data_IF_384548557024
#
_entry.id   IF_384548557024
#
_cell.length_a   1.000
_cell.length_b   1.000
_cell.length_c   1.000
_cell.angle_alpha   90.00
_cell.angle_beta   90.00
_cell.angle_gamma   90.00
#
_symmetry.space_group_name_H-M   'P 1'
#
loop_
_entity.id
_entity.type
_entity.pdbx_description
1 polymer ?
#
# COMPACT_ATOMS: atom_id res chain seq x y z
N UNK A 1 25.79 -11.56 13.71
CA UNK A 1 24.39 -10.99 14.58
C UNK A 1 23.54 -10.62 13.42
N UNK A 2 22.06 -10.82 13.50
CA UNK A 2 21.39 -9.56 12.66
C UNK A 2 20.98 -8.42 13.55
N UNK A 3 21.18 -7.33 12.45
CA UNK A 3 21.02 -6.42 12.33
C UNK A 3 19.42 -5.50 13.21
N UNK A 4 19.77 -4.46 14.24
CA UNK A 4 17.95 -4.40 14.94
C UNK A 4 17.64 -3.55 14.05
N UNK A 5 17.74 -2.84 13.11
CA UNK A 5 16.99 -1.96 12.25
C UNK A 5 16.18 -2.31 11.28
N UNK A 6 16.24 -3.86 10.59
CA UNK A 6 15.89 -4.40 9.62
C UNK A 6 14.64 -5.09 10.40
N UNK A 7 13.08 -4.80 10.38
CA UNK A 7 11.65 -5.17 10.69
C UNK A 7 12.13 -6.73 10.74
N UNK A 8 12.33 -7.24 11.78
CA UNK A 8 11.81 -8.89 11.38
C UNK A 8 10.64 -9.28 10.84
N UNK A 9 10.74 -10.43 10.00
CA UNK A 9 10.14 -10.63 8.56
C UNK A 9 9.11 -11.93 9.34
N UNK A 10 9.54 -11.85 10.51
CA UNK A 10 8.77 -13.02 11.75
C UNK A 10 6.95 -12.97 11.74
N UNK A 11 6.67 -11.74 10.89
CA UNK A 11 5.19 -11.40 10.42
C UNK A 11 4.64 -12.45 9.28
N UNK A 12 5.41 -12.98 8.57
CA UNK A 12 5.30 -13.52 6.79
C UNK A 12 5.79 -14.58 7.11
N UNK A 13 6.21 -15.65 8.26
CA UNK A 13 5.99 -17.17 8.08
C UNK A 13 5.13 -18.16 7.84
N UNK A 14 4.21 -17.18 7.14
CA UNK A 14 2.99 -17.90 6.39
C UNK A 14 3.46 -17.61 4.71
N UNK A 15 4.05 -16.93 4.11
CA UNK A 15 4.34 -16.32 2.99
C UNK A 15 5.51 -16.78 2.40
N UNK A 16 6.56 -17.73 2.92
CA UNK A 16 7.52 -18.20 2.78
C UNK A 16 7.65 -19.08 1.36
N UNK A 17 7.72 -19.26 0.05
CA UNK A 17 7.84 -19.32 -1.09
C UNK A 17 7.36 -21.16 -0.64
N UNK A 18 6.11 -21.81 -0.68
CA UNK A 18 6.30 -23.00 -0.92
C UNK A 18 4.78 -23.54 -1.76
N UNK A 19 4.17 -22.77 -1.85
CA UNK A 19 2.45 -22.66 -2.56
C UNK A 19 2.79 -22.03 -3.81
N UNK A 20 3.01 -22.59 -5.19
CA UNK A 20 2.53 -21.75 -6.41
C UNK A 20 1.47 -20.93 -6.68
N UNK A 21 0.33 -21.35 -5.45
CA UNK A 21 -1.15 -21.12 -5.64
C UNK A 21 -1.16 -19.37 -5.09
N UNK A 22 -0.03 -19.12 -4.22
CA UNK A 22 0.07 -18.36 -2.96
C UNK A 22 1.21 -16.94 -3.48
N UNK A 23 2.12 -17.57 -4.51
CA UNK A 23 2.76 -16.85 -5.23
C UNK A 23 2.14 -16.15 -6.00
N UNK A 24 1.13 -16.72 -6.93
CA UNK A 24 -0.05 -16.07 -8.00
C UNK A 24 -1.07 -15.11 -7.15
N UNK A 25 -1.63 -15.36 -5.90
CA UNK A 25 -1.97 -14.33 -5.92
C UNK A 25 -1.55 -13.50 -5.26
N UNK A 26 -0.34 -13.09 -4.56
CA UNK A 26 0.08 -11.87 -4.09
C UNK A 26 0.44 -11.04 -5.54
N UNK A 27 1.00 -11.99 -6.70
CA UNK A 27 1.36 -11.42 -8.18
C UNK A 27 -0.08 -11.04 -8.72
N UNK A 28 -1.08 -11.22 -8.38
CA UNK A 28 -2.47 -10.71 -9.02
C UNK A 28 -3.00 -9.14 -8.17
N UNK A 29 -2.53 -9.50 -6.97
CA UNK A 29 -3.16 -8.10 -5.99
C UNK A 29 -1.52 -7.47 -6.13
N UNK A 30 -0.59 -7.53 -6.95
CA UNK A 30 0.67 -6.50 -6.87
C UNK A 30 0.06 -6.17 -8.31
N UNK A 31 0.02 -6.43 -9.30
CA UNK A 31 -0.54 -6.39 -10.40
C UNK A 31 -1.77 -5.27 -10.17
N UNK A 32 -2.61 -5.84 -9.57
CA UNK A 32 -4.09 -4.81 -9.52
C UNK A 32 -3.75 -4.01 -9.30
N UNK A 33 -2.66 -3.85 -7.73
CA UNK A 33 -2.30 -2.34 -7.47
C UNK A 33 -1.42 -1.60 -8.35
N UNK A 34 -0.65 -2.13 -9.12
CA UNK A 34 0.47 -1.50 -10.03
C UNK A 34 -1.06 -0.91 -11.32
N UNK A 35 -1.67 -1.20 -11.32
CA UNK A 35 -3.11 -0.53 -12.50
C UNK A 35 -3.68 0.06 -11.55
N UNK A 36 -4.00 0.19 -10.13
CA UNK A 36 -5.08 1.33 -9.89
C UNK A 36 -4.28 2.53 -9.52
N UNK A 37 -2.74 2.24 -9.31
CA UNK A 37 -1.93 3.75 -9.34
C UNK A 37 -1.01 4.38 -10.27
N UNK A 38 -1.28 3.22 -11.21
CA UNK A 38 -1.45 4.08 -12.70
C UNK A 38 -2.08 4.51 -13.29
N UNK A 39 -3.88 4.47 -12.86
CA UNK A 39 -4.80 5.57 -13.45
C UNK A 39 -4.73 6.47 -12.41
N UNK A 40 -4.19 6.31 -10.94
CA UNK A 40 -4.02 7.56 -9.75
C UNK A 40 -3.39 8.62 -10.17
N UNK A 41 -2.10 8.19 -10.64
CA UNK A 41 -0.83 8.55 -11.58
C UNK A 41 -1.82 9.89 -12.68
N UNK A 42 -2.44 9.44 -13.71
CA UNK A 42 -3.21 9.80 -14.46
C UNK A 42 -4.05 10.69 -14.54
N UNK A 43 -4.81 10.77 -13.11
CA UNK A 43 -5.55 11.76 -12.63
C UNK A 43 -5.33 12.85 -11.80
N UNK A 44 -4.11 12.33 -10.95
CA UNK A 44 -3.36 13.62 -10.61
C UNK A 44 -2.70 14.70 -11.36
N UNK A 45 -2.01 13.59 -12.98
CA UNK A 45 -1.70 14.71 -13.38
C UNK A 45 -2.52 15.31 -14.31
N UNK A 46 -4.00 14.84 -14.55
CA UNK A 46 -4.39 15.43 -15.63
C UNK A 46 -5.35 16.81 -14.70
N UNK A 47 -5.58 16.53 -13.52
CA UNK A 47 -6.00 17.31 -12.17
C UNK A 47 -5.25 18.52 -12.45
N UNK A 48 -3.46 18.45 -12.43
CA UNK A 48 -2.50 19.02 -11.82
C UNK A 48 -2.37 20.07 -13.17
N UNK A 49 -2.70 19.31 -14.24
CA UNK A 49 -2.84 20.06 -16.03
C UNK A 49 -3.83 21.27 -15.70
N UNK A 50 -5.11 20.81 -15.52
CA UNK A 50 -6.23 21.61 -15.44
C UNK A 50 -6.47 22.90 -14.64
N UNK A 51 -5.78 22.78 -13.39
CA UNK A 51 -5.57 23.79 -12.56
C UNK A 51 -4.44 24.45 -12.44
N UNK A 52 -3.56 24.15 -13.53
CA UNK A 52 -2.32 24.55 -13.67
C UNK A 52 -3.15 25.93 -15.08
N UNK A 53 -3.73 25.45 -16.12
CA UNK A 53 -4.28 26.63 -16.97
C UNK A 53 -5.18 27.18 -16.34
N UNK A 54 -6.22 26.85 -15.25
CA UNK A 54 -6.74 28.22 -14.27
C UNK A 54 -6.41 29.08 -13.51
N UNK A 55 -4.90 28.72 -13.50
CA UNK A 55 -3.85 29.40 -12.72
C UNK A 55 -4.24 29.32 -11.10
N UNK A 56 -4.36 28.17 -10.89
CA UNK A 56 -5.00 27.92 -9.13
C UNK A 56 -3.65 26.94 -8.61
N UNK A 57 -3.07 26.64 -9.40
CA UNK A 57 -1.43 26.08 -8.74
C UNK A 57 -0.46 27.16 -9.49
N UNK A 58 0.42 27.06 -8.36
CA UNK A 58 1.97 27.65 -8.78
C UNK A 58 2.90 26.53 -8.84
N UNK A 59 3.15 26.45 -9.77
CA UNK A 59 4.07 25.03 -10.31
C UNK A 59 5.57 25.23 -9.67
N UNK A 60 6.19 26.53 -9.26
CA UNK A 60 7.18 26.40 -8.38
C UNK A 60 6.83 26.36 -7.06
N UNK A 61 6.01 26.74 -7.03
CA UNK A 61 5.26 26.56 -5.44
C UNK A 61 5.46 25.18 -5.09
N UNK A 62 4.60 24.12 -6.12
CA UNK A 62 4.16 22.84 -5.34
C UNK A 62 5.68 22.26 -6.18
N UNK A 63 6.47 22.25 -6.77
CA UNK A 63 8.25 21.91 -6.87
C UNK A 63 9.12 22.05 -5.22
N UNK A 64 8.52 23.44 -5.22
CA UNK A 64 9.46 23.87 -3.91
C UNK A 64 8.94 22.62 -2.12
N UNK A 65 7.24 22.32 -2.69
CA UNK A 65 6.54 21.53 -1.46
C UNK A 65 6.96 20.33 -1.35
N UNK A 66 7.49 19.94 -2.50
CA UNK A 66 8.15 18.83 -3.07
C UNK A 66 9.34 18.10 -2.34
N UNK A 67 10.12 19.36 -2.90
CA UNK A 67 11.72 19.16 -2.28
C UNK A 67 12.06 19.18 -0.78
N UNK A 68 10.82 19.93 -0.23
CA UNK A 68 10.82 20.38 1.40
C UNK A 68 11.23 19.12 2.43
N UNK A 69 12.07 19.61 3.28
CA UNK A 69 12.69 18.22 4.48
C UNK A 69 11.02 18.18 5.06
N UNK A 70 9.82 19.34 5.39
CA UNK A 70 8.73 18.41 6.05
C UNK A 70 8.01 17.64 5.29
N UNK A 71 7.78 17.45 3.65
CA UNK A 71 7.32 16.82 3.00
C UNK A 71 7.85 15.15 2.57
N UNK A 72 9.19 15.24 3.06
CA UNK A 72 9.98 14.39 2.81
C UNK A 72 9.97 13.73 3.97
N UNK A 73 9.78 14.10 5.52
CA UNK A 73 9.33 13.51 6.18
C UNK A 73 7.92 12.90 6.32
N UNK A 74 7.02 13.72 6.41
CA UNK A 74 5.66 13.11 5.74
C UNK A 74 5.84 12.48 5.04
N UNK A 75 5.98 11.91 3.90
CA UNK A 75 5.81 11.11 2.94
C UNK A 75 6.16 9.49 3.91
N UNK A 76 7.43 9.21 4.03
CA UNK A 76 7.99 8.30 4.45
C UNK A 76 7.20 8.00 5.48
N UNK A 77 6.47 8.81 6.42
CA UNK A 77 5.09 8.42 7.55
C UNK A 77 4.18 7.83 6.92
N UNK A 78 3.84 8.30 5.97
CA UNK A 78 2.86 8.24 5.19
C UNK A 78 2.86 6.75 4.57
N UNK A 79 4.07 6.76 3.77
CA UNK A 79 4.33 4.96 3.34
C UNK A 79 4.35 3.92 4.48
N UNK A 80 5.16 3.82 5.45
CA UNK A 80 5.09 3.06 6.76
C UNK A 80 3.54 3.01 6.81
N UNK A 81 2.82 4.02 6.75
CA UNK A 81 1.30 3.63 7.56
C UNK A 81 0.61 2.84 6.43
N UNK A 82 0.72 3.47 5.34
CA UNK A 82 0.41 3.00 4.03
C UNK A 82 0.88 1.19 4.22
N UNK A 83 2.12 0.78 4.27
CA UNK A 83 2.47 -0.44 4.08
C UNK A 83 1.79 -1.43 5.02
N UNK A 84 1.79 -0.79 6.65
CA UNK A 84 1.67 -1.59 7.14
C UNK A 84 -0.22 -1.70 6.93
N UNK A 85 -0.95 -1.24 6.70
CA UNK A 85 -2.30 -1.17 5.98
C UNK A 85 -2.44 -2.19 5.28
N UNK A 86 -1.71 -2.32 3.96
CA UNK A 86 -1.40 -3.09 3.00
C UNK A 86 -1.12 -4.64 3.41
N UNK A 87 -0.36 -4.64 4.38
CA UNK A 87 -0.06 -5.96 4.96
C UNK A 87 -0.69 -6.71 5.66
N UNK A 88 -1.10 -5.77 6.66
CA UNK A 88 -2.30 -6.21 7.62
C UNK A 88 -3.18 -7.34 7.35
N UNK A 89 -4.03 -7.52 5.95
CA UNK A 89 -4.76 -8.69 6.08
C UNK A 89 -4.03 -10.41 5.89
N UNK A 90 -2.81 -9.91 5.43
CA UNK A 90 -1.55 -11.25 5.59
C UNK A 90 -1.15 -11.48 6.69
N UNK A 91 -0.81 -10.13 7.74
CA UNK A 91 -0.26 -10.51 9.19
C UNK A 91 -0.93 -10.83 9.86
N UNK A 92 -2.44 -10.33 9.93
CA UNK A 92 -3.31 -10.44 10.63
C UNK A 92 -4.43 -10.73 9.85
N UNK A 93 -4.80 -11.66 9.89
CA UNK A 93 -6.01 -12.16 9.19
C UNK A 93 -7.14 -12.26 10.04
N UNK A 94 -7.94 -10.85 9.67
CA UNK A 94 -9.58 -11.08 10.40
C UNK A 94 -10.01 -12.29 10.54
N UNK A 95 -10.31 -13.14 12.00
CA UNK A 95 -10.94 -14.23 12.23
C UNK A 95 -12.24 -14.06 11.71
N UNK A 96 -12.14 -14.99 10.54
CA UNK A 96 -13.51 -15.66 9.75
C UNK A 96 -14.28 -16.15 11.25
N UNK A 97 -15.77 -14.87 11.00
CA UNK A 97 -16.54 -16.12 11.99
C UNK A 97 -16.32 -17.40 12.04
N UNK A 98 -16.01 -18.19 13.04
CA UNK A 98 -16.34 -19.59 13.25
C UNK A 98 -17.65 -20.02 13.00
N UNK A 99 -17.97 -19.86 11.57
CA UNK A 99 -19.56 -20.65 10.84
C UNK A 99 -20.30 -22.31 11.56
N UNK A 100 -19.26 -22.62 12.29
CA UNK A 100 -19.28 -24.02 12.45
C UNK A 100 -20.72 -24.56 12.92
N UNK A 101 -20.99 -22.97 13.95
CA UNK A 101 -22.68 -23.22 14.69
C UNK A 101 -23.64 -23.46 13.25
N UNK A 102 -23.55 -23.04 12.01
CA UNK A 102 -24.62 -23.44 11.51
C UNK A 102 -24.39 -24.32 10.32
N UNK A 103 -23.39 -25.27 10.67
CA UNK A 103 -23.46 -26.74 10.03
C UNK A 103 -24.28 -27.46 10.70
N UNK A 104 -24.57 -27.04 12.43
CA UNK A 104 -24.85 -28.27 12.90
C UNK A 104 -25.95 -27.96 13.60
N UNK A 105 -26.66 -27.01 12.67
CA UNK A 105 -28.24 -27.39 12.65
C UNK A 105 -29.14 -27.74 11.34
N UNK A 106 -29.17 -29.16 11.93
CA UNK A 106 -29.63 -30.21 10.88
C UNK A 106 -29.89 -31.18 12.03
#
# INVERSE_FOLDING_TARGET
MPDPEIPSITGLDGLLPGDPRDAARLLGVVIALAGEVFVLKAQVARLTTALKERGGIDEDALNRAESSPAFREWITAEQATFGRALLRPFTHPDEAPNVSRFLDAK
#
